data_IF_318211247089
#
_entry.id   IF_318211247089
#
_cell.length_a   1.000
_cell.length_b   1.000
_cell.length_c   1.000
_cell.angle_alpha   90.00
_cell.angle_beta   90.00
_cell.angle_gamma   90.00
#
_symmetry.space_group_name_H-M   'P 1'
#
loop_
_entity.id
_entity.type
_entity.pdbx_description
1 polymer ?
#
# COMPACT_ATOMS: atom_id res chain seq x y z
N UNK A 1 25.95 8.63 7.60
CA UNK A 1 25.31 6.98 6.99
C UNK A 1 25.16 7.86 5.39
N UNK A 2 25.33 6.90 4.80
CA UNK A 2 25.83 7.04 3.34
C UNK A 2 24.42 5.97 2.60
N UNK A 3 23.38 6.85 1.81
CA UNK A 3 22.07 6.66 1.00
C UNK A 3 22.85 5.19 0.07
N UNK A 4 21.96 4.03 0.27
CA UNK A 4 22.28 2.79 -0.65
C UNK A 4 20.74 3.45 -1.63
N UNK A 5 21.14 4.51 -2.65
CA UNK A 5 20.31 4.49 -3.87
C UNK A 5 21.14 3.49 -4.46
N UNK A 6 20.83 2.58 -5.16
CA UNK A 6 20.94 1.64 -5.88
C UNK A 6 21.58 2.88 -7.67
N UNK A 7 22.45 3.20 -8.08
CA UNK A 7 22.76 3.98 -8.61
C UNK A 7 21.89 3.04 -10.43
N UNK A 8 21.02 2.30 -10.32
CA UNK A 8 20.71 1.86 -11.55
C UNK A 8 18.70 1.50 -11.25
N UNK A 9 18.50 2.27 -10.60
CA UNK A 9 16.89 2.49 -10.56
C UNK A 9 16.39 2.99 -11.97
N UNK A 10 15.36 2.62 -13.08
CA UNK A 10 14.75 3.28 -14.17
C UNK A 10 13.74 4.22 -13.43
N UNK A 11 13.36 5.33 -13.83
CA UNK A 11 12.37 6.30 -13.82
C UNK A 11 10.94 5.38 -13.55
N UNK A 12 10.32 5.64 -12.45
CA UNK A 12 8.99 4.82 -12.18
C UNK A 12 7.97 5.61 -13.54
N UNK A 13 7.74 5.36 -14.28
CA UNK A 13 6.40 5.06 -15.64
C UNK A 13 5.62 4.63 -14.91
N UNK A 14 3.83 5.61 -15.44
CA UNK A 14 2.55 4.84 -14.91
C UNK A 14 1.86 5.94 -16.13
N UNK A 15 1.24 4.90 -17.22
CA UNK A 15 -0.03 5.42 -17.56
C UNK A 15 -1.42 5.22 -16.99
N UNK A 16 -1.99 6.50 -17.86
CA UNK A 16 -3.28 7.06 -17.11
C UNK A 16 -3.92 8.24 -17.05
N UNK A 17 -4.72 8.85 -16.63
CA UNK A 17 -5.54 9.82 -16.64
C UNK A 17 -5.22 11.25 -15.71
N UNK A 18 -4.62 12.09 -16.32
CA UNK A 18 -4.89 13.63 -15.05
C UNK A 18 -6.29 14.37 -15.51
N UNK A 19 -6.98 14.33 -14.60
CA UNK A 19 -8.19 15.23 -14.84
C UNK A 19 -9.17 14.86 -15.96
N UNK A 20 -8.73 13.15 -16.06
CA UNK A 20 -9.59 12.77 -17.41
C UNK A 20 -8.74 13.06 -19.02
N UNK A 21 -7.60 13.45 -18.88
CA UNK A 21 -6.40 13.89 -19.35
C UNK A 21 -5.70 12.67 -19.31
N UNK A 22 -5.68 11.67 -21.00
CA UNK A 22 -4.82 10.46 -20.69
C UNK A 22 -3.36 11.13 -20.84
N UNK A 23 -2.23 10.29 -20.66
CA UNK A 23 -1.19 10.64 -20.52
C UNK A 23 -0.51 9.48 -19.95
N UNK A 24 1.12 9.78 -19.44
CA UNK A 24 1.99 9.22 -18.93
C UNK A 24 2.35 10.07 -17.39
N UNK A 25 2.56 9.67 -16.37
CA UNK A 25 3.03 10.20 -15.34
C UNK A 25 4.48 9.61 -14.98
N UNK A 26 5.37 10.13 -14.69
CA UNK A 26 6.69 9.99 -14.71
C UNK A 26 7.46 10.61 -12.99
N UNK A 27 8.02 9.65 -12.84
CA UNK A 27 9.11 9.88 -11.61
C UNK A 27 10.78 9.69 -11.28
N UNK A 28 11.29 10.29 -11.83
CA UNK A 28 12.87 10.62 -11.89
C UNK A 28 13.19 9.64 -10.88
N UNK A 29 13.75 8.60 -10.87
CA UNK A 29 14.78 7.76 -9.43
C UNK A 29 16.46 8.53 -9.68
N UNK A 30 16.53 8.47 -11.14
CA UNK A 30 18.21 9.15 -11.14
C UNK A 30 18.43 10.08 -9.98
N UNK A 31 19.73 9.74 -9.48
CA UNK A 31 20.56 11.09 -8.63
C UNK A 31 20.49 12.64 -8.97
N UNK A 32 20.14 12.89 -10.13
CA UNK A 32 19.08 14.21 -10.22
C UNK A 32 17.87 14.32 -10.35
N UNK A 33 17.12 13.57 -9.04
CA UNK A 33 15.70 13.50 -9.33
C UNK A 33 14.93 15.38 -8.94
N UNK A 34 14.91 15.99 -9.85
CA UNK A 34 13.88 17.04 -9.82
C UNK A 34 12.95 16.65 -8.60
N UNK A 35 12.53 16.83 -7.32
CA UNK A 35 11.53 16.63 -6.53
C UNK A 35 9.96 16.54 -7.20
N UNK A 36 9.70 15.58 -7.53
CA UNK A 36 7.82 15.41 -7.48
C UNK A 36 7.95 14.76 -9.14
N UNK A 37 6.52 14.33 -9.37
CA UNK A 37 6.11 13.81 -10.45
C UNK A 37 6.11 14.59 -11.21
N UNK A 38 6.11 14.31 -12.70
CA UNK A 38 5.92 14.86 -14.04
C UNK A 38 4.70 14.53 -14.71
N UNK A 39 3.41 15.00 -15.62
CA UNK A 39 2.78 14.60 -16.40
C UNK A 39 3.01 15.01 -18.09
N UNK A 40 2.85 14.10 -18.58
CA UNK A 40 3.07 14.39 -20.22
C UNK A 40 1.74 13.78 -21.03
N UNK A 41 0.78 14.71 -21.13
CA UNK A 41 -0.18 14.23 -21.92
C UNK A 41 0.18 13.16 -23.40
N UNK A 42 -1.03 12.70 -23.47
CA UNK A 42 -0.28 12.09 -25.03
C UNK A 42 -1.03 13.33 -25.88
N UNK A 43 -1.40 14.29 -25.91
CA UNK A 43 -2.58 15.48 -26.70
C UNK A 43 -1.57 16.35 -26.24
N UNK A 44 -1.14 17.59 -26.90
CA UNK A 44 -0.52 18.72 -26.58
C UNK A 44 -1.75 19.80 -26.42
N UNK A 45 -2.51 20.00 -25.54
CA UNK A 45 -3.24 21.13 -25.20
C UNK A 45 -3.07 22.20 -24.01
N UNK A 46 -3.61 23.19 -23.51
CA UNK A 46 -2.89 24.43 -22.97
C UNK A 46 -3.86 23.34 -21.92
N UNK A 47 -3.74 23.40 -20.16
CA UNK A 47 -4.02 22.93 -19.17
C UNK A 47 -4.88 24.24 -18.48
N UNK A 48 -5.74 24.53 -17.84
CA UNK A 48 -6.03 25.44 -17.00
C UNK A 48 -5.40 25.44 -15.77
N UNK A 49 -4.57 26.27 -15.18
CA UNK A 49 -3.70 26.46 -14.16
C UNK A 49 -4.96 26.38 -12.81
N UNK A 50 -4.07 25.60 -12.04
CA UNK A 50 -4.80 26.01 -10.31
C UNK A 50 -5.53 25.23 -9.62
N UNK A 51 -6.18 24.05 -10.31
CA UNK A 51 -6.66 22.73 -9.41
C UNK A 51 -6.40 21.65 -8.50
N UNK A 52 -5.83 21.12 -7.69
CA UNK A 52 -5.35 19.44 -7.03
C UNK A 52 -5.96 18.74 -8.10
N UNK A 53 -4.92 18.55 -9.15
CA UNK A 53 -5.15 16.99 -9.94
C UNK A 53 -5.38 15.91 -9.30
N UNK A 54 -6.20 14.45 -9.81
CA UNK A 54 -6.17 13.28 -9.31
C UNK A 54 -5.97 12.68 -10.62
N UNK A 55 -4.40 12.07 -10.71
CA UNK A 55 -3.93 11.02 -11.11
C UNK A 55 -5.07 9.98 -11.14
N UNK A 56 -5.22 9.48 -12.26
CA UNK A 56 -5.89 7.87 -12.06
C UNK A 56 -4.94 6.80 -13.35
N UNK A 57 -4.07 6.21 -12.60
CA UNK A 57 -3.60 5.08 -13.21
C UNK A 57 -4.83 4.32 -14.03
N UNK A 58 -3.96 3.74 -15.37
CA UNK A 58 -4.67 2.89 -15.80
C UNK A 58 -4.85 1.54 -15.13
N UNK A 59 -6.02 0.88 -15.24
CA UNK A 59 -6.06 -0.22 -14.87
C UNK A 59 -5.06 -1.71 -14.96
N UNK A 60 -4.47 -2.06 -14.18
CA UNK A 60 -3.59 -2.88 -13.93
C UNK A 60 -4.30 -4.38 -14.63
N UNK A 61 -3.88 -5.38 -15.48
CA UNK A 61 -4.36 -5.97 -16.25
C UNK A 61 -4.11 -7.26 -14.75
N UNK A 62 -5.39 -7.62 -14.34
CA UNK A 62 -5.32 -8.21 -12.94
C UNK A 62 -5.95 -9.64 -13.90
N UNK A 63 -5.34 -10.73 -14.22
CA UNK A 63 -5.70 -12.14 -14.83
C UNK A 63 -7.28 -12.66 -13.77
N UNK A 64 -8.18 -13.13 -14.36
CA UNK A 64 -9.71 -13.27 -14.26
C UNK A 64 -9.29 -14.96 -12.88
N UNK A 65 -9.80 -14.62 -11.91
CA UNK A 65 -9.81 -15.27 -10.64
C UNK A 65 -8.55 -15.15 -9.52
N UNK A 66 -7.73 -14.15 -10.37
CA UNK A 66 -6.52 -13.97 -9.30
C UNK A 66 -6.90 -13.48 -7.78
N UNK A 67 -6.32 -13.60 -6.94
CA UNK A 67 -6.11 -12.29 -5.55
C UNK A 67 -5.69 -11.48 -5.76
N UNK A 68 -5.92 -10.32 -5.14
CA UNK A 68 -5.08 -9.22 -5.21
C UNK A 68 -4.73 -8.53 -3.79
N UNK A 69 -3.69 -8.01 -3.64
CA UNK A 69 -3.68 -7.90 -2.15
C UNK A 69 -3.31 -6.48 -1.81
N UNK A 70 -3.48 -5.94 -1.24
CA UNK A 70 -3.14 -4.28 -1.44
C UNK A 70 -2.32 -3.94 0.04
N UNK A 71 -1.27 -3.99 0.01
CA UNK A 71 -0.43 -2.99 0.96
C UNK A 71 -0.25 -2.05 0.72
N UNK A 72 -0.47 -1.26 0.69
CA UNK A 72 0.16 0.64 1.32
C UNK A 72 -0.66 1.66 2.08
N UNK A 73 0.22 2.47 1.94
CA UNK A 73 -0.51 3.87 2.51
C UNK A 73 0.82 4.13 3.86
N UNK A 74 1.70 3.59 4.65
CA UNK A 74 2.80 3.74 5.43
C UNK A 74 3.52 4.61 4.88
N UNK A 75 4.03 5.09 3.17
CA UNK A 75 4.71 6.12 3.08
C UNK A 75 4.13 7.55 3.34
N UNK A 76 3.00 7.42 3.20
CA UNK A 76 2.35 8.69 2.88
C UNK A 76 0.69 8.62 3.79
N UNK A 77 0.97 8.28 5.40
CA UNK A 77 -0.78 7.89 6.13
C UNK A 77 -1.41 9.31 6.26
N UNK A 78 -2.33 9.23 5.80
CA UNK A 78 -3.02 10.72 5.47
C UNK A 78 -5.00 10.51 5.28
N UNK A 79 -5.50 11.70 5.60
CA UNK A 79 -6.91 10.60 5.36
C UNK A 79 -7.23 10.65 4.15
N UNK A 80 -6.51 11.22 3.32
CA UNK A 80 -6.72 10.81 1.64
C UNK A 80 -6.51 9.33 1.14
N UNK A 81 -5.42 8.78 1.99
CA UNK A 81 -5.14 7.51 1.60
C UNK A 81 -6.45 6.56 1.72
N UNK A 82 -7.07 6.27 2.55
CA UNK A 82 -7.93 5.32 2.37
C UNK A 82 -9.16 5.71 1.02
N UNK A 83 -9.35 6.88 0.51
CA UNK A 83 -10.14 6.98 -0.67
C UNK A 83 -8.51 6.78 -2.61
N UNK A 84 -7.31 6.55 -2.19
CA UNK A 84 -6.90 6.44 -2.83
C UNK A 84 -6.82 4.60 -3.29
N UNK A 85 -6.93 4.28 -1.84
CA UNK A 85 -7.04 2.57 -1.91
C UNK A 85 -8.05 2.19 -2.81
N UNK A 86 -9.30 2.81 -1.87
CA UNK A 86 -10.87 2.50 -2.57
C UNK A 86 -10.49 2.21 -4.20
N UNK A 87 -10.23 3.78 -4.87
CA UNK A 87 -9.59 3.78 -6.25
C UNK A 87 -8.49 2.50 -6.50
N UNK A 88 -7.74 2.32 -6.07
CA UNK A 88 -7.27 0.80 -6.65
C UNK A 88 -7.88 -0.46 -6.12
N UNK A 89 -8.70 -0.52 -5.25
CA UNK A 89 -9.40 -1.74 -5.32
C UNK A 89 -10.62 -1.40 -6.38
N UNK A 90 -10.78 -0.72 -6.58
CA UNK A 90 -11.79 -0.54 -7.29
C UNK A 90 -11.30 -0.91 -8.80
N UNK A 91 -9.90 -0.43 -9.21
CA UNK A 91 -9.53 -0.51 -10.27
C UNK A 91 -8.99 -2.25 -10.29
N UNK A 92 -9.06 -2.98 -9.21
CA UNK A 92 -9.05 -4.37 -9.03
C UNK A 92 -9.95 -5.23 -9.31
N UNK A 93 -11.06 -4.61 -10.21
CA UNK A 93 -12.54 -5.50 -10.54
C UNK A 93 -12.93 -6.44 -10.91
N UNK A 94 -11.26 -7.13 -11.36
CA UNK A 94 -11.73 -8.05 -12.19
C UNK A 94 -10.69 -9.38 -11.57
N UNK A 95 -10.53 -9.07 -10.42
CA UNK A 95 -10.02 -9.73 -9.53
C UNK A 95 -11.30 -10.54 -8.45
N UNK A 96 -10.64 -12.31 -8.41
CA UNK A 96 -11.87 -12.85 -7.26
C UNK A 96 -11.66 -12.43 -6.03
N UNK A 97 -11.01 -11.75 -5.79
CA UNK A 97 -10.89 -11.22 -4.19
C UNK A 97 -9.46 -10.35 -4.24
N UNK A 98 -10.11 -9.25 -3.68
CA UNK A 98 -8.99 -7.90 -3.28
C UNK A 98 -8.99 -8.07 -1.79
N UNK A 99 -7.99 -8.51 -1.13
CA UNK A 99 -7.65 -7.97 0.49
C UNK A 99 -6.81 -6.60 0.74
N UNK A 100 -7.03 -6.13 1.77
CA UNK A 100 -6.75 -4.37 1.95
C UNK A 100 -5.92 -4.88 3.27
N UNK A 101 -4.53 -4.43 3.23
CA UNK A 101 -4.01 -4.77 4.38
C UNK A 101 -3.34 -3.08 5.41
N UNK A 102 -3.95 -3.07 6.66
CA UNK A 102 -3.42 -2.16 7.83
C UNK A 102 -2.06 -2.22 7.56
N UNK A 103 -1.39 -0.77 7.78
CA UNK A 103 -0.38 -0.72 7.88
C UNK A 103 0.31 -0.37 9.24
N UNK A 104 1.84 -0.47 9.77
CA UNK A 104 2.41 -0.75 10.96
C UNK A 104 2.97 0.54 11.09
N UNK A 105 2.91 1.06 12.75
CA UNK A 105 3.47 1.50 13.59
C UNK A 105 5.39 1.28 13.43
N UNK A 106 5.71 2.68 13.11
CA UNK A 106 7.46 2.49 13.10
C UNK A 106 8.20 2.76 14.67
N UNK A 107 9.03 2.29 14.36
CA UNK A 107 10.02 2.66 15.86
C UNK A 107 10.24 3.50 16.69
N UNK A 108 9.90 4.61 16.03
CA UNK A 108 9.75 5.63 16.76
C UNK A 108 8.63 6.18 16.64
N UNK A 109 7.34 5.51 16.81
CA UNK A 109 5.62 5.62 16.75
C UNK A 109 5.32 5.15 17.74
N UNK A 110 5.91 4.94 19.21
CA UNK A 110 4.92 4.50 20.03
C UNK A 110 3.45 4.94 20.18
N UNK A 111 2.53 3.67 20.89
CA UNK A 111 0.88 4.17 21.05
C UNK A 111 0.95 5.30 21.68
N UNK A 112 0.06 6.37 21.29
CA UNK A 112 -0.13 7.65 22.06
C UNK A 112 0.98 9.12 21.15
N UNK A 113 1.78 8.66 20.69
CA UNK A 113 2.48 9.67 19.50
C UNK A 113 1.69 10.40 18.22
N UNK A 114 1.44 11.16 18.09
CA UNK A 114 0.66 11.90 16.90
C UNK A 114 1.04 10.99 15.55
N UNK A 115 1.98 10.50 15.20
CA UNK A 115 1.68 9.29 14.38
C UNK A 115 1.58 8.15 14.52
N UNK A 116 1.60 7.36 15.32
CA UNK A 116 0.33 6.29 15.76
C UNK A 116 -0.66 6.61 15.79
N UNK A 117 -1.26 7.58 16.40
CA UNK A 117 -2.90 7.97 16.32
C UNK A 117 -2.95 7.92 14.55
N UNK A 118 -2.52 8.66 13.73
CA UNK A 118 -2.88 8.46 12.14
C UNK A 118 -2.44 7.22 11.83
N UNK A 119 -1.74 6.48 12.05
CA UNK A 119 -1.44 5.15 11.42
C UNK A 119 -2.95 4.28 12.52
N UNK A 120 -3.59 4.49 13.29
CA UNK A 120 -4.37 3.85 13.83
C UNK A 120 -6.00 4.17 13.67
N UNK A 121 -5.69 5.45 13.00
CA UNK A 121 -6.97 6.15 12.34
C UNK A 121 -7.11 5.59 10.85
N UNK A 122 -6.25 5.80 10.09
CA UNK A 122 -6.37 5.00 8.48
C UNK A 122 -6.50 2.90 8.69
N UNK A 123 -5.79 2.91 9.57
CA UNK A 123 -6.54 1.42 9.85
C UNK A 123 -7.44 1.34 10.04
N UNK A 124 -8.45 1.77 11.41
CA UNK A 124 -9.40 1.98 11.74
C UNK A 124 -10.60 2.45 10.54
N UNK A 125 -9.76 3.30 9.43
CA UNK A 125 -10.94 3.81 7.97
C UNK A 125 -10.84 2.29 7.50
N UNK A 126 -9.84 2.21 7.04
CA UNK A 126 -9.69 0.95 6.01
C UNK A 126 -10.47 -0.52 6.29
N UNK A 127 -10.14 -0.93 8.07
CA UNK A 127 -11.17 -1.62 8.31
C UNK A 127 -12.87 -1.56 8.41
N UNK A 128 -13.18 -0.43 8.66
CA UNK A 128 -14.14 0.01 8.32
C UNK A 128 -14.93 0.39 6.80
N UNK A 129 -14.42 0.11 5.81
CA UNK A 129 -14.29 0.35 4.53
C UNK A 129 -14.62 -1.03 3.52
N UNK A 130 -13.51 -1.91 4.42
CA UNK A 130 -13.31 -3.01 3.89
C UNK A 130 -13.83 -4.41 4.57
N UNK A 131 -14.31 -3.86 5.85
CA UNK A 131 -14.70 -5.28 6.38
C UNK A 131 -14.02 -6.40 5.96
N UNK A 132 -14.80 -7.83 6.21
CA UNK A 132 -14.18 -8.88 5.77
C UNK A 132 -12.98 -9.14 4.76
N UNK A 133 -12.40 -8.18 3.98
CA UNK A 133 -11.55 -8.01 3.24
C UNK A 133 -10.36 -7.56 3.35
N UNK A 134 -10.29 -7.29 5.17
CA UNK A 134 -9.36 -5.96 6.07
C UNK A 134 -8.79 -7.27 6.48
N UNK A 135 -7.13 -7.25 6.40
CA UNK A 135 -6.23 -7.50 7.35
C UNK A 135 -5.58 -6.89 8.24
N UNK A 136 -5.94 -6.69 9.82
CA UNK A 136 -5.31 -5.94 10.39
C UNK A 136 -3.69 -6.93 10.83
N UNK A 137 -2.41 -6.05 10.35
CA UNK A 137 -1.55 -6.33 10.34
C UNK A 137 -1.00 -5.82 11.60
N UNK A 138 -1.21 -4.88 12.38
CA UNK A 138 -0.72 -4.04 12.98
C UNK A 138 -0.81 -4.86 14.45
N UNK A 139 -2.45 -5.48 14.47
CA UNK A 139 -2.48 -6.20 15.49
C UNK A 139 -2.17 -7.76 15.70
N UNK A 140 -2.04 -8.25 13.99
CA UNK A 140 -1.13 -9.38 14.01
C UNK A 140 0.24 -9.52 14.72
N UNK A 141 1.16 -8.65 14.44
CA UNK A 141 2.36 -8.57 14.33
C UNK A 141 2.49 -8.36 16.19
N UNK A 142 1.60 -7.57 16.56
CA UNK A 142 1.22 -7.46 18.33
C UNK A 142 0.82 -8.89 18.75
N UNK A 143 0.18 -9.49 18.20
CA UNK A 143 -0.26 -10.40 18.67
C UNK A 143 0.20 -11.66 18.82
N UNK A 144 1.97 -11.57 17.61
CA UNK A 144 2.83 -12.94 17.76
C UNK A 144 3.49 -12.59 18.67
N UNK A 145 3.87 -10.89 18.79
CA UNK A 145 4.89 -10.64 19.85
C UNK A 145 4.82 -9.51 20.70
N UNK A 146 4.04 -9.23 21.78
CA UNK A 146 3.66 -8.35 22.66
C UNK A 146 4.47 -7.22 22.75
N UNK A 147 4.17 -5.79 22.56
CA UNK A 147 5.44 -4.73 22.88
C UNK A 147 4.43 -4.08 23.71
N UNK A 148 5.18 -3.35 24.85
CA UNK A 148 4.05 -2.19 25.67
C UNK A 148 3.86 -1.25 24.81
N UNK A 149 4.72 -0.69 24.21
CA UNK A 149 4.50 0.23 23.03
C UNK A 149 3.66 0.59 22.19
N UNK A 150 3.53 -0.63 21.47
CA UNK A 150 2.16 -1.07 20.84
C UNK A 150 2.91 -0.91 19.16
N UNK A 151 4.01 -1.06 19.04
CA UNK A 151 5.43 -0.88 17.77
C UNK A 151 5.51 -2.68 17.68
N UNK A 152 5.71 -2.67 16.77
CA UNK A 152 5.97 -4.65 16.21
C UNK A 152 7.76 -4.42 16.96
N UNK A 153 8.00 -5.67 17.70
CA UNK A 153 9.49 -6.06 18.31
C UNK A 153 10.01 -6.23 17.44
N UNK A 154 11.38 -5.33 18.26
CA UNK A 154 12.59 -5.54 16.76
C UNK A 154 12.88 -6.67 15.92
N UNK A 155 12.53 -7.72 16.76
CA UNK A 155 12.92 -8.89 15.94
C UNK A 155 11.88 -9.35 14.42
N UNK A 156 10.87 -8.87 14.75
CA UNK A 156 9.76 -8.54 13.35
C UNK A 156 9.88 -7.46 12.69
N UNK A 157 11.30 -6.78 12.13
CA UNK A 157 11.34 -5.53 11.71
C UNK A 157 12.56 -5.83 11.04
N UNK A 158 13.23 -5.24 10.14
CA UNK A 158 15.00 -5.18 8.87
C UNK A 158 15.39 -3.85 9.97
N UNK A 159 14.56 -2.97 9.98
CA UNK A 159 14.64 -2.00 10.30
C UNK A 159 13.57 -0.75 11.48
N UNK A 160 13.68 0.45 11.17
CA UNK A 160 12.62 1.34 11.38
C UNK A 160 11.03 1.08 11.07
N UNK A 161 11.01 0.74 9.90
CA UNK A 161 9.83 0.31 9.23
C UNK A 161 9.09 -0.54 8.65
N UNK A 162 10.32 -1.39 8.09
CA UNK A 162 10.60 -2.83 7.50
C UNK A 162 10.54 -3.98 8.35
N UNK A 163 9.57 -4.95 7.31
CA UNK A 163 9.44 -6.12 8.54
C UNK A 163 11.13 -6.81 8.04
N UNK A 164 11.57 -7.57 8.97
CA UNK A 164 11.75 -8.42 8.89
C UNK A 164 11.56 -10.08 8.47
N UNK A 165 12.02 -11.24 7.81
CA UNK A 165 11.78 -12.17 7.40
C UNK A 165 10.61 -13.00 8.34
N UNK A 166 11.05 -12.94 9.73
CA UNK A 166 9.98 -13.27 10.45
C UNK A 166 8.66 -12.42 10.72
N UNK A 167 8.80 -11.30 10.79
CA UNK A 167 7.63 -10.32 10.54
C UNK A 167 6.86 -10.61 9.17
N UNK A 168 7.46 -11.12 8.29
CA UNK A 168 6.84 -11.34 6.77
C UNK A 168 6.07 -12.37 6.79
N UNK A 169 7.04 -13.35 7.73
CA UNK A 169 5.92 -15.00 7.91
C UNK A 169 4.54 -14.59 8.67
N UNK A 170 4.72 -13.56 9.52
CA UNK A 170 3.43 -13.94 10.47
C UNK A 170 2.59 -13.12 9.46
N UNK A 171 2.89 -12.24 8.66
CA UNK A 171 1.71 -11.30 7.72
C UNK A 171 0.90 -12.17 6.97
N UNK A 172 1.84 -13.03 5.98
CA UNK A 172 1.54 -13.99 5.12
C UNK A 172 0.96 -15.01 5.55
N UNK A 173 1.11 -15.63 7.07
CA UNK A 173 0.10 -16.56 7.83
C UNK A 173 -1.21 -15.90 8.15
N UNK A 174 -1.33 -14.49 8.34
CA UNK A 174 -2.70 -13.69 8.45
C UNK A 174 -3.18 -13.49 6.99
N UNK A 175 -2.81 -13.43 6.24
CA UNK A 175 -3.31 -12.93 4.88
C UNK A 175 -3.82 -14.62 4.21
N UNK A 176 -3.03 -15.53 4.39
CA UNK A 176 -3.34 -16.89 4.53
C UNK A 176 -4.96 -17.31 4.98
N UNK A 177 -4.41 -17.34 5.93
CA UNK A 177 -5.63 -17.35 6.82
C UNK A 177 -7.10 -16.57 6.64
N UNK A 178 -7.07 -15.56 6.27
CA UNK A 178 -7.79 -14.94 5.33
C UNK A 178 -8.62 -15.06 4.36
N UNK A 179 -7.98 -15.48 3.59
CA UNK A 179 -8.22 -16.13 2.28
C UNK A 179 -8.46 -17.59 2.51
N UNK A 180 -8.43 -18.32 3.55
CA UNK A 180 -8.96 -19.62 3.71
C UNK A 180 -10.20 -19.34 4.48
N UNK A 181 -10.61 -18.08 4.98
CA UNK A 181 -11.89 -18.03 5.99
C UNK A 181 -13.04 -17.70 4.51
N UNK A 182 -12.52 -16.75 3.90
CA UNK A 182 -13.45 -16.20 2.62
C UNK A 182 -13.74 -17.11 1.44
N UNK A 183 -13.15 -18.56 2.03
CA UNK A 183 -13.05 -19.70 0.79
C UNK A 183 -11.98 -19.40 -1.06
N UNK A 184 -11.11 -18.84 -0.65
CA UNK A 184 -10.40 -18.08 -1.48
C UNK A 184 -8.71 -18.76 -1.72
N UNK A 185 -8.52 -19.33 -0.48
CA UNK A 185 -7.37 -19.84 -0.85
C UNK A 185 -7.55 -21.72 -1.51
N UNK A 186 -6.73 -21.93 -2.50
CA UNK A 186 -6.56 -22.90 -3.06
C UNK A 186 -6.53 -24.22 -2.29
N UNK A 187 -8.72 -24.97 -2.66
CA UNK A 187 -7.99 -26.19 -1.58
C UNK A 187 -6.97 -27.18 -2.33
N UNK A 188 -6.18 -27.61 -1.04
CA UNK A 188 -5.56 -28.64 -2.28
C UNK A 188 -6.02 -30.10 -2.50
N UNK A 189 -6.26 -30.42 -3.52
CA UNK A 189 -6.81 -31.56 -4.53
C UNK A 189 -5.96 -32.54 -3.83
N UNK A 190 -6.97 -33.13 -2.55
CA UNK A 190 -6.20 -34.08 -2.22
C UNK A 190 -5.94 -35.36 -3.19
N UNK A 191 -4.34 -35.49 -3.35
CA UNK A 191 -3.47 -36.73 -3.48
C UNK A 191 -4.51 -37.66 -2.97
#
# INVERSE_FOLDING_TARGET
MREHVQADMDDIRMRGALDGRAGLLVHPVSAAAADGWTFRPDSPADPAPGVRRRFRADPLPIPPGAVAVVWCGRNNPGPEVAEDIDAIVAGAASASCVLVLGVTAAADEPTGSPASEVITALNAELARRHRERFVDVQATLLAAAPSADGVPVARLRSDDVHLSPEGDAVVADAIRARLVALDRWPRSSGS
#
